data_IF_164130652992
#
_entry.id   IF_164130652992
#
_cell.length_a   1.000
_cell.length_b   1.000
_cell.length_c   1.000
_cell.angle_alpha   90.00
_cell.angle_beta   90.00
_cell.angle_gamma   90.00
#
_symmetry.space_group_name_H-M   'P 1'
#
loop_
_entity.id
_entity.type
_entity.pdbx_description
1 polymer ?
#
# COMPACT_ATOMS: atom_id res chain seq x y z
N UNK A 1 15.79 9.08 20.60
CA UNK A 1 15.81 10.15 19.23
C UNK A 1 14.55 9.18 18.32
N UNK A 2 13.75 10.13 17.17
CA UNK A 2 12.74 9.14 17.07
C UNK A 2 12.91 8.64 16.01
N UNK A 3 12.94 7.57 15.43
CA UNK A 3 13.24 6.84 14.01
C UNK A 3 12.05 6.59 13.57
N UNK A 4 12.04 6.40 12.17
CA UNK A 4 10.86 6.20 11.43
C UNK A 4 10.97 5.18 10.29
N UNK A 5 9.77 4.19 10.26
CA UNK A 5 10.07 3.80 8.99
C UNK A 5 9.12 3.77 8.35
N UNK A 6 9.77 4.23 7.01
CA UNK A 6 8.97 4.73 5.18
C UNK A 6 8.75 3.05 5.18
N UNK A 7 7.28 2.93 4.97
CA UNK A 7 7.05 1.18 3.67
C UNK A 7 5.87 1.99 2.50
N UNK A 8 7.17 1.87 1.69
CA UNK A 8 6.81 2.31 0.56
C UNK A 8 6.57 1.42 -1.05
N UNK A 9 5.34 1.44 -1.99
CA UNK A 9 5.36 0.44 -2.53
C UNK A 9 5.53 1.42 -3.82
N UNK A 10 5.73 0.68 -4.99
CA UNK A 10 6.34 1.03 -6.32
C UNK A 10 5.99 0.72 -7.50
N UNK A 11 5.94 0.86 -8.92
CA UNK A 11 6.48 -0.02 -9.87
C UNK A 11 6.52 1.08 -11.20
N UNK A 12 7.30 1.88 -10.72
CA UNK A 12 7.20 3.29 -12.18
C UNK A 12 8.32 3.81 -11.84
N UNK A 13 9.24 4.66 -12.06
CA UNK A 13 9.71 5.95 -12.24
C UNK A 13 11.25 5.22 -10.77
N UNK A 14 12.07 4.77 -11.05
CA UNK A 14 12.84 4.36 -10.05
C UNK A 14 13.74 5.94 -9.57
N UNK A 15 14.09 6.83 -10.76
CA UNK A 15 14.71 8.09 -10.01
C UNK A 15 13.78 8.84 -9.50
N UNK A 16 12.46 9.04 -9.24
CA UNK A 16 11.83 9.75 -8.21
C UNK A 16 11.69 8.91 -7.18
N UNK A 17 11.57 7.81 -7.32
CA UNK A 17 11.65 6.95 -5.57
C UNK A 17 13.39 7.69 -5.08
N UNK A 18 14.00 7.60 -5.70
CA UNK A 18 15.14 7.96 -5.25
C UNK A 18 15.38 9.34 -4.71
N UNK A 19 15.04 10.09 -5.84
CA UNK A 19 14.65 11.39 -5.36
C UNK A 19 13.71 11.54 -3.73
N UNK A 20 12.76 10.67 -3.23
CA UNK A 20 11.48 10.64 -2.40
C UNK A 20 12.50 9.53 -0.92
N UNK A 21 13.28 8.69 -1.22
CA UNK A 21 14.22 8.25 -0.50
C UNK A 21 15.41 9.50 0.39
N UNK A 22 15.92 9.82 -0.91
CA UNK A 22 17.04 10.55 -0.27
C UNK A 22 16.70 12.79 0.27
N UNK A 23 15.06 12.71 -0.38
CA UNK A 23 14.38 14.19 0.89
C UNK A 23 13.81 14.02 2.51
N UNK A 24 14.13 12.20 2.37
CA UNK A 24 13.67 11.83 3.61
C UNK A 24 14.81 12.02 4.59
N UNK A 25 14.40 11.39 6.32
CA UNK A 25 15.72 11.79 6.78
C UNK A 25 16.68 10.65 6.99
N UNK A 26 17.83 11.38 7.18
CA UNK A 26 19.11 9.76 7.52
C UNK A 26 18.44 9.00 8.82
N UNK A 27 17.06 9.94 9.97
CA UNK A 27 16.79 8.65 10.80
C UNK A 27 15.56 7.68 10.65
N UNK A 28 15.74 7.62 9.06
CA UNK A 28 14.68 6.97 8.63
C UNK A 28 15.12 5.46 8.35
N UNK A 29 14.11 4.41 8.02
CA UNK A 29 14.74 3.17 7.36
C UNK A 29 13.48 2.88 6.24
N UNK A 30 13.66 2.36 5.33
CA UNK A 30 13.06 2.51 3.92
C UNK A 30 12.68 1.16 3.32
N UNK A 31 11.91 0.31 3.80
CA UNK A 31 11.21 -0.77 3.51
C UNK A 31 10.02 -0.75 1.93
N UNK A 32 11.19 -1.61 0.52
CA UNK A 32 10.09 -0.97 0.00
C UNK A 32 9.57 -2.53 -0.93
N UNK A 33 8.35 -2.36 -1.66
CA UNK A 33 7.71 -3.45 -2.78
C UNK A 33 7.57 -2.94 -3.84
N UNK A 34 8.56 -3.43 -4.73
CA UNK A 34 8.27 -3.07 -6.00
C UNK A 34 7.33 -4.53 -7.10
N UNK A 35 6.58 -3.62 -7.21
CA UNK A 35 5.48 -4.79 -8.39
C UNK A 35 6.10 -5.76 -9.38
N UNK A 36 5.99 -7.16 -9.11
CA UNK A 36 6.45 -7.96 -9.94
C UNK A 36 6.45 -8.04 -11.52
N UNK A 37 5.53 -7.12 -11.80
CA UNK A 37 5.12 -6.49 -13.07
C UNK A 37 6.17 -5.72 -13.51
N UNK A 38 6.92 -4.89 -12.56
CA UNK A 38 8.01 -4.08 -13.17
C UNK A 38 9.47 -4.58 -13.17
N UNK A 39 10.30 -3.90 -14.10
CA UNK A 39 11.61 -4.31 -14.35
C UNK A 39 12.37 -3.60 -13.36
N UNK A 40 12.88 -4.52 -11.34
CA UNK A 40 13.50 -4.53 -10.51
C UNK A 40 14.77 -3.64 -11.04
N UNK A 41 15.49 -3.99 -11.73
CA UNK A 41 17.10 -3.66 -11.74
C UNK A 41 17.31 -1.79 -12.32
N UNK A 42 16.14 -1.21 -12.44
CA UNK A 42 16.49 0.39 -12.50
C UNK A 42 16.47 0.35 -11.02
N UNK A 43 15.32 0.11 -10.00
CA UNK A 43 15.60 0.74 -8.43
C UNK A 43 16.37 0.24 -7.88
N UNK A 44 16.50 -0.91 -8.06
CA UNK A 44 18.16 -2.25 -6.87
C UNK A 44 19.62 -0.36 -7.43
N UNK A 45 19.85 -0.75 -8.87
CA UNK A 45 20.24 0.64 -8.98
C UNK A 45 20.31 2.10 -8.31
N UNK A 46 19.28 2.70 -8.79
CA UNK A 46 19.11 3.80 -8.08
C UNK A 46 18.60 3.54 -6.65
N UNK A 47 19.05 3.05 -5.83
CA UNK A 47 18.60 2.68 -4.09
C UNK A 47 19.43 1.89 -3.63
N UNK A 48 20.59 0.89 -4.27
CA UNK A 48 21.24 0.34 -3.68
C UNK A 48 20.84 -0.31 -2.07
N UNK A 49 21.59 0.10 -1.23
CA UNK A 49 21.76 -0.58 -0.17
C UNK A 49 20.92 0.35 1.11
N UNK A 50 20.31 1.76 0.47
CA UNK A 50 19.62 2.62 1.01
C UNK A 50 18.16 1.74 2.06
N UNK A 51 17.88 1.50 0.99
CA UNK A 51 15.92 0.17 1.10
C UNK A 51 16.71 -1.05 1.60
N UNK A 52 15.45 -1.51 2.84
CA UNK A 52 15.51 -2.93 2.32
C UNK A 52 14.16 -3.35 1.38
N UNK A 53 14.23 -3.68 0.45
CA UNK A 53 13.57 -4.80 -0.61
C UNK A 53 12.75 -5.93 0.08
N UNK A 54 11.48 -5.68 0.23
CA UNK A 54 10.51 -6.83 0.33
C UNK A 54 10.11 -7.76 -0.29
N UNK A 55 10.02 -9.77 -0.54
CA UNK A 55 9.57 -10.32 -0.93
C UNK A 55 8.49 -9.61 -2.32
N UNK A 56 7.83 -9.55 -3.80
CA UNK A 56 7.49 -9.22 -4.42
C UNK A 56 6.58 -9.92 -4.54
N UNK A 57 5.22 -8.67 -5.13
CA UNK A 57 3.80 -9.65 -5.59
C UNK A 57 3.56 -9.40 -7.19
N UNK A 58 2.65 -9.55 -7.74
CA UNK A 58 2.48 -9.38 -9.06
C UNK A 58 0.66 -8.34 -8.85
N UNK A 59 0.70 -7.43 -8.82
CA UNK A 59 -0.18 -6.27 -7.90
C UNK A 59 -1.22 -6.72 -9.42
N UNK A 60 -2.56 -6.81 -9.23
CA UNK A 60 -3.99 -6.77 -9.65
C UNK A 60 -4.61 -5.62 -9.17
N UNK A 61 -5.01 -4.44 -9.72
CA UNK A 61 -5.60 -3.06 -9.30
C UNK A 61 -7.01 -3.51 -8.68
N UNK A 62 -6.79 -3.46 -7.27
CA UNK A 62 -8.07 -3.78 -6.30
C UNK A 62 -8.48 -5.02 -6.07
N UNK A 63 -6.96 -5.93 -6.31
CA UNK A 63 -6.74 -7.35 -5.63
C UNK A 63 -6.11 -7.42 -4.18
N UNK A 64 -6.39 -8.74 -4.24
CA UNK A 64 -5.86 -8.96 -2.92
C UNK A 64 -4.50 -8.64 -2.80
N UNK A 65 -3.67 -9.10 -3.69
CA UNK A 65 -2.53 -8.57 -3.19
C UNK A 65 -1.74 -7.41 -3.10
N UNK A 66 -2.25 -6.82 -3.45
CA UNK A 66 -2.55 -5.02 -2.52
C UNK A 66 -2.92 -5.15 -0.94
N UNK A 67 -3.11 -5.99 -0.13
CA UNK A 67 -3.26 -6.30 1.56
C UNK A 67 -1.63 -7.05 1.17
N UNK A 68 -1.56 -8.34 0.72
CA UNK A 68 -0.48 -8.74 1.16
C UNK A 68 1.00 -8.40 1.12
N UNK A 69 1.06 -7.39 -0.22
CA UNK A 69 2.40 -6.66 0.41
C UNK A 69 2.07 -5.66 1.32
N UNK A 70 1.50 -5.40 1.58
CA UNK A 70 1.38 -4.08 2.91
C UNK A 70 1.82 -5.32 3.84
N UNK A 71 1.25 -6.03 4.23
CA UNK A 71 1.84 -7.09 4.96
C UNK A 71 3.26 -7.28 4.98
N UNK A 72 3.81 -7.80 4.15
CA UNK A 72 5.10 -8.30 4.00
C UNK A 72 6.03 -7.16 4.62
N UNK A 73 5.31 -5.62 4.16
CA UNK A 73 6.36 -4.37 4.26
C UNK A 73 6.16 -4.32 5.98
N UNK A 74 4.99 -4.24 6.52
CA UNK A 74 4.84 -4.08 7.65
C UNK A 74 5.35 -5.43 8.65
N UNK A 75 5.14 -6.53 8.11
CA UNK A 75 6.13 -7.36 8.67
C UNK A 75 7.84 -7.28 9.08
N UNK A 76 8.05 -6.88 7.87
CA UNK A 76 9.72 -6.63 7.59
C UNK A 76 10.31 -5.38 8.67
N UNK A 77 9.30 -4.52 9.18
CA UNK A 77 9.79 -3.34 10.09
C UNK A 77 9.73 -4.37 11.41
N UNK A 78 8.26 -4.78 11.57
CA UNK A 78 8.61 -5.98 13.19
C UNK A 78 9.53 -6.66 12.85
N UNK A 79 10.11 -7.21 12.32
CA UNK A 79 11.52 -8.87 12.08
C UNK A 79 12.39 -7.66 12.18
N UNK A 80 12.49 -6.17 12.19
CA UNK A 80 13.78 -5.68 12.45
C UNK A 80 14.67 -4.88 13.51
N UNK A 81 13.65 -5.67 14.59
CA UNK A 81 13.96 -5.83 16.03
C UNK A 81 13.54 -4.02 16.55
N UNK A 82 13.90 -3.00 15.37
CA UNK A 82 14.23 -1.84 15.51
C UNK A 82 12.82 -1.07 16.53
N UNK A 83 13.28 -0.36 17.73
CA UNK A 83 12.05 0.37 18.16
C UNK A 83 11.68 1.75 17.12
N UNK A 84 10.63 1.78 16.23
CA UNK A 84 10.66 2.84 15.46
C UNK A 84 8.96 3.19 16.25
N UNK A 85 9.25 4.93 16.22
CA UNK A 85 8.24 5.87 16.63
C UNK A 85 7.11 5.76 15.69
N UNK A 86 7.03 5.67 14.94
CA UNK A 86 6.39 6.13 13.18
C UNK A 86 6.34 4.93 12.52
N UNK A 87 5.29 4.51 11.76
CA UNK A 87 5.59 3.53 10.51
C UNK A 87 4.43 4.60 9.73
N UNK A 88 4.89 4.68 8.34
CA UNK A 88 4.01 5.71 7.35
C UNK A 88 4.27 5.11 6.22
N UNK A 89 3.36 4.62 5.49
CA UNK A 89 2.68 4.54 4.22
C UNK A 89 2.64 5.37 3.16
N UNK A 90 3.70 5.22 2.53
CA UNK A 90 3.96 5.82 0.91
C UNK A 90 3.54 5.12 -0.12
N UNK A 91 3.09 5.70 -1.23
CA UNK A 91 3.46 5.66 -2.85
C UNK A 91 4.97 6.03 -3.19
N UNK A 92 5.35 5.06 -3.99
CA UNK A 92 6.42 5.47 -4.68
C UNK A 92 6.23 6.55 -5.69
N UNK A 93 5.32 7.13 -5.28
CA UNK A 93 5.39 8.62 -6.39
C UNK A 93 4.74 9.65 -5.16
N UNK A 94 4.72 9.72 -3.84
CA UNK A 94 4.42 10.51 -3.40
C UNK A 94 5.59 11.72 -2.99
N UNK A 95 5.56 12.83 -2.47
CA UNK A 95 6.89 13.33 -1.79
C UNK A 95 6.82 14.65 -0.79
N UNK A 96 7.65 14.97 0.32
CA UNK A 96 7.29 15.45 1.30
C UNK A 96 7.56 16.66 0.79
N UNK A 97 6.24 17.55 1.47
CA UNK A 97 6.50 18.78 1.15
C UNK A 97 7.09 19.91 2.58
N UNK A 98 7.00 19.41 3.83
CA UNK A 98 7.56 19.69 4.91
C UNK A 98 9.62 19.06 4.91
N UNK A 99 9.95 20.11 5.40
CA UNK A 99 11.15 19.60 6.37
C UNK A 99 11.56 18.26 6.68
N UNK A 100 12.03 17.67 7.12
CA UNK A 100 12.12 16.28 8.18
C UNK A 100 12.23 16.80 9.49
N UNK A 101 12.60 17.66 10.20
CA UNK A 101 12.54 18.66 11.07
C UNK A 101 11.26 18.87 11.57
N UNK A 102 10.25 19.23 10.76
CA UNK A 102 8.55 19.61 10.67
C UNK A 102 8.20 18.17 10.86
N UNK A 103 8.49 16.95 10.14
CA UNK A 103 7.71 16.14 10.20
C UNK A 103 8.07 15.21 11.19
N UNK A 104 9.40 15.49 12.30
CA UNK A 104 9.56 14.52 13.25
C UNK A 104 9.16 15.45 14.89
N UNK A 105 8.97 16.93 14.77
CA UNK A 105 7.89 17.71 15.46
C UNK A 105 6.75 17.49 15.12
N UNK A 106 6.24 17.15 14.10
CA UNK A 106 4.76 17.05 14.17
C UNK A 106 4.61 15.54 14.94
N UNK A 107 5.15 14.75 14.83
CA UNK A 107 5.23 13.18 15.15
C UNK A 107 5.03 13.38 16.52
N UNK A 108 6.22 13.64 16.89
CA UNK A 108 6.40 14.18 18.03
C UNK A 108 5.46 14.91 19.33
N UNK A 109 5.04 15.97 18.74
CA UNK A 109 3.64 16.34 19.69
C UNK A 109 2.60 15.72 19.15
N UNK A 110 2.31 14.78 18.22
CA UNK A 110 0.98 13.88 18.61
C UNK A 110 1.68 11.98 18.14
N UNK A 111 1.85 12.60 19.45
CA UNK A 111 2.45 10.74 20.20
C UNK A 111 1.41 9.42 20.31
N UNK A 112 0.35 10.10 20.55
CA UNK A 112 -0.96 9.33 21.07
C UNK A 112 -2.14 9.46 19.99
N UNK A 113 -1.56 9.75 18.58
CA UNK A 113 -2.82 9.85 17.59
C UNK A 113 -2.20 9.01 16.62
N UNK A 114 -2.85 7.99 16.18
CA UNK A 114 -2.81 7.17 14.84
C UNK A 114 -3.31 7.92 14.21
N UNK A 115 -2.69 8.53 12.27
CA UNK A 115 -2.97 8.73 11.22
C UNK A 115 -3.87 8.28 10.41
N UNK A 116 -4.96 6.93 11.11
CA UNK A 116 -5.48 5.91 10.03
C UNK A 116 -6.92 6.90 10.00
N UNK A 117 -7.25 7.08 8.91
CA UNK A 117 -8.51 6.97 8.55
C UNK A 117 -10.00 5.98 8.51
N UNK A 118 -10.68 5.72 9.37
CA UNK A 118 -11.68 4.68 8.98
C UNK A 118 -12.84 5.43 9.50
N UNK A 119 -14.29 4.42 9.12
CA UNK A 119 -15.54 4.80 9.75
C UNK A 119 -16.03 3.06 9.66
N UNK A 120 -17.00 3.60 10.68
CA UNK A 120 -17.61 1.85 11.53
C UNK A 120 -18.62 1.32 9.98
N UNK A 121 -18.41 0.48 9.21
CA UNK A 121 -19.09 0.02 8.01
C UNK A 121 -20.66 -0.33 8.55
N UNK A 122 -20.70 -0.59 9.65
CA UNK A 122 -22.40 -1.37 10.33
C UNK A 122 -23.17 -0.44 10.56
N UNK A 123 -22.43 0.76 10.58
CA UNK A 123 -23.46 2.58 10.57
C UNK A 123 -23.55 3.34 9.20
N UNK A 124 -22.67 2.40 8.22
CA UNK A 124 -22.66 3.62 6.93
C UNK A 124 -24.26 3.21 6.22
N UNK A 125 -24.26 4.21 6.22
CA UNK A 125 -25.84 4.68 5.34
C UNK A 125 -25.68 4.41 3.74
N UNK A 126 -24.37 4.61 3.27
CA UNK A 126 -24.32 4.21 2.31
C UNK A 126 -24.34 2.88 1.72
N UNK A 127 -25.35 2.19 1.20
CA UNK A 127 -25.19 0.92 0.58
C UNK A 127 -24.71 0.54 -0.08
N UNK A 128 -23.62 1.37 -0.95
CA UNK A 128 -23.23 0.93 -1.80
C UNK A 128 -21.44 0.17 -1.29
N UNK A 129 -20.86 1.04 0.36
CA UNK A 129 -20.03 0.40 0.43
C UNK A 129 -20.30 -0.80 1.59
N UNK A 130 -21.56 -0.71 1.77
CA UNK A 130 -21.49 -2.39 2.70
C UNK A 130 -21.63 -3.41 1.65
N UNK A 131 -21.63 -3.32 0.11
CA UNK A 131 -21.57 -4.13 -0.64
C UNK A 131 -20.31 -4.89 -1.17
N UNK A 132 -19.08 -3.55 -0.75
CA UNK A 132 -18.37 -4.27 -0.76
C UNK A 132 -17.58 -5.45 0.05
N UNK A 133 -18.01 -5.51 1.04
CA UNK A 133 -17.79 -5.98 2.42
C UNK A 133 -18.99 -7.41 2.27
N UNK A 134 -20.12 -7.36 1.89
CA UNK A 134 -21.20 -8.82 2.12
C UNK A 134 -21.20 -8.92 0.84
N UNK A 135 -20.59 -8.71 -0.32
CA UNK A 135 -20.74 -9.48 -1.07
C UNK A 135 -19.72 -10.00 -1.81
N UNK A 136 -19.73 -11.19 -2.61
CA UNK A 136 -18.52 -11.83 -3.07
C UNK A 136 -18.13 -10.92 -4.53
N UNK A 137 -16.95 -10.63 -4.84
CA UNK A 137 -16.27 -9.82 -5.93
C UNK A 137 -15.41 -10.82 -6.81
N UNK A 138 -16.13 -11.81 -7.95
CA UNK A 138 -15.41 -13.09 -8.44
C UNK A 138 -14.49 -12.08 -9.53
N UNK A 139 -13.62 -12.56 -10.26
CA UNK A 139 -12.91 -12.39 -11.51
C UNK A 139 -11.93 -11.28 -11.05
N UNK A 140 -11.94 -10.44 -9.82
CA UNK A 140 -10.90 -9.33 -9.57
C UNK A 140 -9.18 -9.94 -9.53
N UNK A 141 -9.07 -11.32 -8.61
CA UNK A 141 -7.63 -11.36 -8.71
C UNK A 141 -6.94 -12.01 -9.72
N UNK A 142 -7.89 -12.16 -10.85
CA UNK A 142 -7.58 -13.22 -12.01
C UNK A 142 -6.16 -12.45 -12.40
N UNK A 143 -5.43 -12.88 -13.64
CA UNK A 143 -4.43 -12.00 -14.37
C UNK A 143 -5.09 -12.06 -15.70
N UNK A 144 -5.35 -10.84 -16.24
CA UNK A 144 -6.56 -10.82 -17.32
C UNK A 144 -5.65 -10.39 -18.32
N UNK A 145 -5.61 -10.68 -19.28
CA UNK A 145 -4.45 -9.98 -20.65
C UNK A 145 -5.50 -8.76 -21.34
N UNK A 146 -6.30 -8.85 -21.11
CA UNK A 146 -7.49 -7.68 -21.25
C UNK A 146 -8.56 -7.29 -20.57
N UNK A 147 -8.06 -5.93 -20.00
CA UNK A 147 -8.68 -4.82 -18.97
C UNK A 147 -10.04 -5.08 -19.76
N UNK A 148 -10.65 -4.59 -20.80
CA UNK A 148 -12.04 -4.35 -21.11
C UNK A 148 -12.74 -5.59 -21.06
N UNK A 149 -12.38 -7.13 -21.76
CA UNK A 149 -12.84 -8.20 -21.00
C UNK A 149 -13.37 -8.56 -19.36
N UNK A 150 -12.11 -8.33 -18.63
CA UNK A 150 -12.38 -7.94 -17.22
C UNK A 150 -13.35 -7.11 -16.85
N UNK A 151 -13.60 -6.12 -17.08
CA UNK A 151 -14.56 -5.34 -16.61
C UNK A 151 -15.87 -5.85 -17.43
N UNK A 152 -16.40 -6.23 -18.09
CA UNK A 152 -17.56 -7.27 -18.65
C UNK A 152 -17.85 -8.23 -18.17
N UNK A 153 -16.95 -8.56 -17.79
CA UNK A 153 -17.17 -10.37 -16.75
C UNK A 153 -17.50 -9.71 -15.47
N UNK A 154 -16.63 -8.67 -14.83
CA UNK A 154 -16.61 -8.12 -13.45
C UNK A 154 -17.96 -7.40 -13.24
N UNK A 155 -18.69 -6.76 -14.37
CA UNK A 155 -20.02 -6.39 -14.25
C UNK A 155 -21.53 -7.00 -14.50
N UNK A 156 -20.89 -8.35 -15.08
CA UNK A 156 -21.24 -9.49 -15.53
C UNK A 156 -22.09 -10.34 -14.26
N UNK A 157 -20.82 -10.83 -13.51
CA UNK A 157 -20.93 -11.52 -12.57
C UNK A 157 -21.78 -10.33 -11.09
N UNK A 158 -21.32 -9.40 -10.81
CA UNK A 158 -21.93 -7.90 -10.23
C UNK A 158 -23.45 -8.23 -10.29
N UNK A 159 -24.15 -8.32 -11.13
CA UNK A 159 -25.80 -8.48 -11.62
C UNK A 159 -25.91 -9.81 -11.29
N UNK A 160 -24.86 -10.95 -11.40
CA UNK A 160 -25.60 -12.14 -11.03
C UNK A 160 -25.27 -12.30 -9.69
N UNK A 161 -24.22 -11.50 -8.91
CA UNK A 161 -24.24 -12.00 -7.29
C UNK A 161 -25.51 -11.33 -6.85
N UNK A 162 -26.15 -9.92 -7.20
CA UNK A 162 -27.16 -9.57 -6.58
C UNK A 162 -28.30 -10.47 -6.45
N UNK A 163 -28.63 -11.16 -7.76
CA UNK A 163 -30.07 -11.60 -8.31
C UNK A 163 -29.63 -13.35 -7.20
N UNK A 164 -28.52 -13.92 -6.84
CA UNK A 164 -28.47 -14.64 -6.27
C UNK A 164 -28.53 -14.37 -4.74
N UNK A 165 -28.70 -14.74 -3.40
CA UNK A 165 -28.23 -14.51 -1.82
C UNK A 165 -27.35 -14.98 -1.46
N UNK A 166 -26.32 -14.82 -2.23
CA UNK A 166 -24.80 -15.30 -2.03
C UNK A 166 -24.46 -14.15 -1.29
N UNK A 167 -24.20 -14.17 -0.05
CA UNK A 167 -23.84 -13.45 1.30
C UNK A 167 -22.60 -13.83 1.87
N UNK A 168 -21.54 -12.63 2.14
CA UNK A 168 -20.40 -13.39 2.85
C UNK A 168 -21.18 -13.36 4.40
N UNK A 169 -20.72 -14.41 4.91
CA UNK A 169 -21.59 -14.94 6.45
C UNK A 169 -20.72 -13.82 7.63
#
# INVERSE_FOLDING_TARGET
>A
MSRIAYIISAYKDAPHLARLVAALDDRADFYVHIDLNADIHPFEEALGDKVTFVPRHRISWGGWEQVEYQKELLAAVLHSGIPYTRVVCLSGQDYPLWSNNAIHRYFEEHQDTEFIGGFNLTHCTVKQQLHKITHYHPFRDLPWKSIWWKNKLIVASRKLVQILPIRKA
#
